data_IF_544862123617
#
_entry.id   IF_544862123617
#
_cell.length_a   1.000
_cell.length_b   1.000
_cell.length_c   1.000
_cell.angle_alpha   90.00
_cell.angle_beta   90.00
_cell.angle_gamma   90.00
#
_symmetry.space_group_name_H-M   'P 1'
#
loop_
_entity.id
_entity.type
_entity.pdbx_description
1 polymer ?
#
# COMPACT_ATOMS: atom_id res chain seq x y z
N UNK A 1 2.35 4.10 4.84
CA UNK A 1 2.88 5.14 5.95
C UNK A 1 3.38 4.63 7.28
N UNK A 2 4.15 3.60 7.46
CA UNK A 2 4.74 3.18 8.90
C UNK A 2 5.89 4.00 8.56
N UNK A 3 6.35 4.75 7.68
CA UNK A 3 7.55 5.77 7.80
C UNK A 3 7.21 7.35 8.23
N UNK A 4 5.52 7.42 7.25
CA UNK A 4 4.50 8.96 7.39
C UNK A 4 3.66 8.49 7.47
N UNK A 5 2.61 8.54 8.87
CA UNK A 5 1.45 8.74 9.06
C UNK A 5 0.50 9.79 8.11
N UNK A 6 1.81 10.61 7.96
CA UNK A 6 1.07 11.81 7.22
C UNK A 6 0.86 11.96 5.82
N UNK A 7 0.85 10.48 5.08
CA UNK A 7 0.34 9.90 3.81
C UNK A 7 -0.96 9.16 3.97
N UNK A 8 -1.34 9.01 4.81
CA UNK A 8 -2.65 8.77 5.37
C UNK A 8 -4.20 9.95 5.20
N UNK A 9 -5.12 9.35 4.80
CA UNK A 9 -6.24 10.57 5.08
C UNK A 9 -6.33 11.05 5.95
N UNK A 10 -6.65 12.49 5.71
CA UNK A 10 -6.43 13.21 6.46
C UNK A 10 -7.26 13.04 8.12
N UNK A 11 -7.09 13.51 9.15
CA UNK A 11 -7.39 12.87 10.37
C UNK A 11 -7.60 11.23 10.80
N UNK A 12 -7.44 10.21 10.51
CA UNK A 12 -6.97 9.10 10.56
C UNK A 12 -5.76 8.35 10.85
N UNK A 13 -4.34 9.54 11.42
CA UNK A 13 -3.11 8.66 11.41
C UNK A 13 -3.33 8.71 13.06
N UNK A 14 -2.59 7.10 13.67
CA UNK A 14 -2.41 7.19 14.99
C UNK A 14 -0.99 7.02 15.29
N UNK A 15 -0.15 7.47 14.38
CA UNK A 15 1.06 8.24 15.03
C UNK A 15 1.32 9.67 14.60
N UNK A 16 1.75 10.80 15.48
CA UNK A 16 2.38 12.04 14.32
C UNK A 16 3.03 11.79 13.05
N UNK A 17 4.06 10.87 13.25
CA UNK A 17 5.06 10.58 12.05
C UNK A 17 5.47 9.16 12.24
N UNK A 18 6.52 8.91 12.72
CA UNK A 18 6.47 6.86 12.41
C UNK A 18 5.55 6.35 13.03
N UNK A 19 5.50 4.95 12.79
CA UNK A 19 5.29 3.80 13.69
C UNK A 19 6.59 3.45 14.33
N UNK A 20 6.61 3.88 15.41
CA UNK A 20 7.67 3.61 16.59
C UNK A 20 8.35 2.23 16.49
N UNK A 21 7.38 1.44 16.85
CA UNK A 21 7.24 0.08 17.27
C UNK A 21 8.25 -0.52 16.19
N UNK A 22 7.44 -0.86 14.74
CA UNK A 22 8.16 -0.79 13.36
C UNK A 22 9.97 -0.42 12.81
N UNK A 23 10.02 0.66 13.30
CA UNK A 23 10.98 1.35 13.31
C UNK A 23 11.89 1.46 13.59
N UNK A 24 11.76 1.07 15.45
CA UNK A 24 12.79 0.04 16.59
C UNK A 24 13.26 -1.11 16.27
N UNK A 25 12.41 -2.02 15.99
CA UNK A 25 13.02 -3.43 15.13
C UNK A 25 13.58 -2.90 13.94
N UNK A 26 13.65 -2.56 12.55
CA UNK A 26 14.24 -2.32 11.88
C UNK A 26 15.62 -1.20 12.40
N UNK A 27 15.55 -0.56 12.83
CA UNK A 27 17.01 0.01 13.30
C UNK A 27 17.37 -0.66 14.42
N UNK A 28 16.73 -1.66 15.36
CA UNK A 28 17.43 -2.49 16.19
C UNK A 28 18.38 -3.67 15.25
N UNK A 29 18.01 -4.12 14.05
CA UNK A 29 18.72 -5.07 13.36
C UNK A 29 19.03 -4.65 12.41
N UNK A 30 19.23 -3.29 12.07
CA UNK A 30 20.04 -2.10 11.13
C UNK A 30 19.93 -2.54 9.66
N UNK A 31 18.46 -2.55 9.56
CA UNK A 31 17.70 -2.66 8.36
C UNK A 31 17.12 -1.80 7.81
N UNK A 32 18.07 -1.68 6.48
CA UNK A 32 18.07 -0.05 5.48
C UNK A 32 16.53 -0.45 4.86
N UNK A 33 16.16 1.14 5.01
CA UNK A 33 14.88 1.14 4.80
C UNK A 33 14.44 2.30 3.23
N UNK A 34 13.73 1.22 2.66
CA UNK A 34 13.37 2.19 1.17
C UNK A 34 11.67 2.37 1.13
N UNK A 35 11.59 3.66 1.57
CA UNK A 35 9.95 4.17 1.50
C UNK A 35 9.52 4.13 0.34
N UNK A 36 8.40 3.06 0.20
CA UNK A 36 7.61 2.76 -1.26
C UNK A 36 6.62 4.42 -1.14
N UNK A 37 6.33 5.79 -2.86
CA UNK A 37 5.04 6.44 -2.57
C UNK A 37 3.56 5.67 -2.46
N UNK A 38 2.95 6.14 -1.61
CA UNK A 38 1.58 6.03 -0.75
C UNK A 38 1.31 6.30 -1.84
N UNK A 39 0.62 4.96 -2.43
CA UNK A 39 0.19 5.41 -4.16
C UNK A 39 -1.76 5.70 -4.17
N UNK A 40 -2.53 5.63 -2.73
CA UNK A 40 -3.79 6.76 -2.24
C UNK A 40 -3.35 8.48 -2.29
N UNK A 41 -2.38 8.38 -1.74
CA UNK A 41 -1.71 9.87 -1.80
C UNK A 41 -1.33 10.03 -3.01
N UNK A 42 -0.40 9.95 -3.56
CA UNK A 42 -0.07 10.45 -4.76
C UNK A 42 -1.09 10.27 -6.43
N UNK A 43 -2.27 9.96 -6.17
CA UNK A 43 -3.05 9.57 -7.05
C UNK A 43 -4.22 10.77 -6.52
N UNK A 44 -4.93 10.78 -5.37
CA UNK A 44 -6.11 11.64 -4.86
C UNK A 44 -5.65 12.66 -3.85
N UNK A 45 -4.39 12.78 -3.09
CA UNK A 45 -4.16 13.40 -2.16
C UNK A 45 -3.96 13.37 -0.61
N UNK A 46 -4.05 14.44 0.17
CA UNK A 46 -4.50 14.30 1.30
C UNK A 46 -5.78 14.38 2.03
N UNK A 47 -6.55 15.04 1.04
CA UNK A 47 -7.94 15.71 1.46
C UNK A 47 -8.73 14.22 1.35
N UNK A 48 -8.30 13.20 0.28
CA UNK A 48 -9.23 12.68 -0.22
C UNK A 48 -10.26 11.46 0.96
N UNK A 49 -10.93 11.29 0.33
CA UNK A 49 -12.05 10.30 1.19
C UNK A 49 -11.51 8.99 0.90
N UNK A 50 -12.13 8.59 2.68
CA UNK A 50 -11.49 6.68 2.72
C UNK A 50 -12.29 6.51 1.61
N UNK A 51 -11.84 5.13 1.08
CA UNK A 51 -12.50 4.61 -0.12
C UNK A 51 -11.88 3.00 0.05
N UNK A 52 -12.69 2.19 -0.37
CA UNK A 52 -12.34 0.53 -0.63
C UNK A 52 -11.77 -0.01 -1.82
N UNK A 53 -11.62 -1.02 -1.51
CA UNK A 53 -10.72 -1.77 -2.97
C UNK A 53 -11.27 -1.53 -4.18
N UNK A 54 -12.80 -1.77 -4.28
CA UNK A 54 -13.52 -1.69 -5.62
C UNK A 54 -13.69 -0.46 -5.55
N UNK A 55 -13.40 0.50 -5.19
CA UNK A 55 -13.53 2.06 -5.55
C UNK A 55 -12.57 2.49 -6.11
N UNK A 56 -11.41 2.38 -5.81
CA UNK A 56 -9.49 2.06 -6.22
C UNK A 56 -9.48 1.41 -7.47
N UNK A 57 -10.33 0.05 -7.59
CA UNK A 57 -10.06 -1.02 -8.77
C UNK A 57 -10.48 -0.23 -9.84
N UNK A 58 -9.80 0.73 -10.81
CA UNK A 58 -10.06 1.46 -11.62
C UNK A 58 -8.78 1.22 -12.59
N UNK A 59 -8.94 1.08 -13.77
CA UNK A 59 -7.92 1.06 -14.72
C UNK A 59 -6.93 2.38 -14.59
N UNK A 60 -6.93 3.18 -14.33
CA UNK A 60 -6.64 4.87 -14.15
C UNK A 60 -5.49 4.09 -12.87
N UNK A 61 -6.23 3.76 -11.60
CA UNK A 61 -5.20 3.48 -10.61
C UNK A 61 -4.08 2.58 -10.02
N UNK A 62 -4.85 1.23 -11.04
CA UNK A 62 -4.15 0.00 -11.16
C UNK A 62 -3.02 0.70 -12.11
N UNK A 63 -2.97 1.04 -13.34
CA UNK A 63 -1.90 1.78 -14.02
C UNK A 63 -0.81 2.48 -13.15
N UNK A 64 -1.60 3.66 -11.91
CA UNK A 64 -0.91 4.58 -10.97
C UNK A 64 -0.06 3.50 -10.64
N UNK A 65 -0.45 2.89 -9.52
CA UNK A 65 0.15 1.24 -8.62
C UNK A 65 1.23 0.46 -9.90
N UNK A 66 1.18 0.24 -10.70
CA UNK A 66 2.17 -0.64 -11.41
C UNK A 66 3.18 0.60 -11.78
N UNK A 67 3.19 1.41 -12.05
CA UNK A 67 4.02 2.59 -12.19
C UNK A 67 5.16 2.10 -10.96
N UNK A 68 4.58 2.51 -9.83
CA UNK A 68 5.66 2.58 -8.20
C UNK A 68 5.77 1.38 -8.31
N UNK A 69 5.18 0.47 -8.58
CA UNK A 69 5.30 -0.87 -8.63
C UNK A 69 7.11 -1.10 -9.15
N UNK A 70 6.96 -0.72 -10.48
CA UNK A 70 7.80 -1.04 -11.51
C UNK A 70 9.41 -0.42 -10.97
N UNK A 71 9.36 0.73 -10.34
CA UNK A 71 10.24 1.47 -10.25
C UNK A 71 10.51 1.03 -9.20
N UNK A 72 9.70 0.05 -7.88
CA UNK A 72 10.46 -0.11 -6.44
C UNK A 72 11.41 -1.64 -7.51
N UNK A 73 11.02 -2.23 -8.22
CA UNK A 73 11.15 -3.94 -8.31
C UNK A 73 12.87 -3.64 -9.20
N UNK A 74 12.43 -2.41 -9.72
CA UNK A 74 14.11 -2.14 -10.29
C UNK A 74 14.95 -1.85 -9.21
N UNK A 75 14.47 -1.12 -8.21
CA UNK A 75 15.52 -0.91 -7.53
C UNK A 75 16.20 -2.48 -6.34
N UNK A 76 14.91 -2.90 -6.28
CA UNK A 76 15.33 -4.71 -5.78
C UNK A 76 15.93 -5.66 -6.58
N UNK A 77 16.07 -5.30 -7.65
CA UNK A 77 17.01 -5.96 -8.80
C UNK A 77 18.57 -5.26 -8.44
N UNK A 78 18.78 -4.26 -8.75
CA UNK A 78 19.53 -3.24 -8.30
C UNK A 78 20.58 -3.77 -6.98
N UNK A 79 20.12 -3.92 -6.16
CA UNK A 79 20.42 -4.12 -5.06
C UNK A 79 20.62 -6.01 -4.77
N UNK A 80 20.05 -6.37 -5.38
CA UNK A 80 19.82 -7.46 -5.53
C UNK A 80 21.45 -8.01 -6.65
N UNK A 81 21.47 -7.58 -7.71
CA UNK A 81 22.98 -7.37 -8.13
C UNK A 81 23.82 -7.56 -7.84
N UNK A 82 23.60 -6.35 -6.77
CA UNK A 82 25.48 -5.82 -5.95
C UNK A 82 25.63 -6.47 -4.54
N UNK A 83 24.80 -7.52 -4.52
CA UNK A 83 25.08 -8.16 -2.92
C UNK A 83 23.99 -7.84 -2.03
N UNK A 84 23.19 -7.53 -2.19
CA UNK A 84 22.45 -6.81 -1.07
C UNK A 84 21.02 -7.87 -1.19
N UNK A 85 20.98 -8.16 0.29
CA UNK A 85 19.64 -9.31 0.49
C UNK A 85 18.54 -8.17 0.77
N UNK A 86 17.41 -8.16 0.18
CA UNK A 86 15.94 -7.43 0.12
C UNK A 86 15.31 -8.75 1.33
N UNK A 87 14.98 -7.67 2.51
CA UNK A 87 14.79 -9.18 3.50
C UNK A 87 13.07 -9.18 3.41
N UNK A 88 12.26 -8.23 3.30
CA UNK A 88 10.87 -8.24 3.33
C UNK A 88 10.66 -6.57 1.99
N UNK A 89 9.14 -7.02 1.93
CA UNK A 89 8.28 -5.93 1.51
C UNK A 89 7.19 -5.81 3.11
N UNK A 90 6.84 -4.28 3.18
CA UNK A 90 5.91 -4.31 3.93
C UNK A 90 4.58 -3.81 3.88
N UNK A 91 3.72 -4.12 3.49
CA UNK A 91 2.37 -3.72 3.91
C UNK A 91 1.27 -3.21 5.24
N UNK A 92 0.74 -2.91 4.58
CA UNK A 92 -0.70 -2.33 5.74
C UNK A 92 -1.92 -3.15 5.50
N UNK A 93 -2.41 -4.46 6.58
CA UNK A 93 -3.53 -4.87 6.46
C UNK A 93 -4.74 -3.76 6.61
N UNK A 94 -5.64 -4.35 6.06
CA UNK A 94 -7.23 -3.01 5.86
C UNK A 94 -7.16 -2.34 5.48
N UNK A 95 -5.86 -1.77 4.52
CA UNK A 95 -5.83 -0.76 3.43
C UNK A 95 -6.30 -1.06 2.21
N UNK A 96 -7.04 -0.74 1.04
CA UNK A 96 -7.56 -0.73 0.18
C UNK A 96 -5.98 -1.31 -0.95
N UNK A 97 -5.58 -0.33 -0.47
CA UNK A 97 -3.92 -0.63 -1.39
C UNK A 97 -3.30 -1.56 -0.77
N UNK A 98 -2.50 -1.19 0.14
CA UNK A 98 -1.38 -1.33 0.78
C UNK A 98 -1.85 -2.72 1.90
N UNK A 99 -2.86 -3.33 1.53
CA UNK A 99 -3.21 -4.82 2.44
C UNK A 99 -2.36 -6.11 2.05
N UNK A 100 -2.04 -6.86 2.73
CA UNK A 100 -0.71 -8.16 2.36
C UNK A 100 -2.04 -9.26 2.21
N UNK A 101 -2.80 -9.54 3.40
CA UNK A 101 -3.41 -10.64 3.76
C UNK A 101 -4.98 -10.08 3.81
N UNK A 102 -5.00 -8.96 4.29
CA UNK A 102 -6.44 -8.16 4.75
C UNK A 102 -6.83 -6.88 3.85
N UNK A 103 -7.53 -6.88 3.15
CA UNK A 103 -8.36 -5.80 2.25
C UNK A 103 -9.71 -5.23 2.73
N UNK A 104 -10.14 -4.34 2.49
CA UNK A 104 -11.07 -3.31 3.26
C UNK A 104 -12.27 -3.49 1.64
N UNK A 105 -13.01 -3.81 1.78
CA UNK A 105 -14.24 -3.96 0.69
C UNK A 105 -15.43 -3.73 0.88
N UNK A 106 -16.60 -3.93 -0.46
CA UNK A 106 -18.21 -3.66 0.75
C UNK A 106 -18.86 -2.41 -0.17
N UNK A 107 -18.23 -1.74 -0.01
CA UNK A 107 -18.28 -0.56 -0.16
C UNK A 107 -18.48 -0.26 -2.54
N UNK A 108 -18.97 0.35 -2.82
CA UNK A 108 -18.76 0.38 -4.37
C UNK A 108 -19.24 1.22 -5.20
N UNK A 109 -19.87 2.33 -4.42
CA UNK A 109 -20.33 3.42 -5.14
C UNK A 109 -19.85 4.91 -4.99
N UNK A 110 -20.73 5.88 -5.18
CA UNK A 110 -19.83 6.78 -4.88
C UNK A 110 -20.95 7.67 -3.69
N UNK A 111 -20.93 8.57 -2.62
CA UNK A 111 -21.62 9.08 -1.81
C UNK A 111 -22.57 10.32 -2.13
N UNK A 112 -24.13 9.55 -2.58
CA UNK A 112 -25.58 10.39 -2.86
C UNK A 112 -25.38 10.77 -1.37
N UNK A 113 -26.01 12.23 -1.01
CA UNK A 113 -27.17 11.90 0.31
C UNK A 113 -28.17 11.54 0.19
N UNK A 114 -28.62 11.17 -1.16
CA UNK A 114 -30.26 10.87 -1.27
C UNK A 114 -30.26 9.66 -1.24
N UNK A 115 -29.18 8.63 -1.15
CA UNK A 115 -29.82 7.09 -1.86
C UNK A 115 -29.14 6.59 -0.12
N UNK A 116 -30.08 5.25 0.09
CA UNK A 116 -30.45 4.45 1.29
C UNK A 116 -28.90 4.41 1.83
N UNK A 117 -29.10 3.42 3.08
CA UNK A 117 -27.78 3.53 3.91
C UNK A 117 -26.56 3.01 3.62
N UNK A 118 -25.34 3.71 4.01
CA UNK A 118 -24.22 3.69 4.04
C UNK A 118 -23.74 2.24 4.01
N UNK A 119 -23.18 1.95 3.07
CA UNK A 119 -22.93 0.07 2.60
C UNK A 119 -21.82 0.04 3.20
N UNK A 120 -21.28 -0.34 4.67
CA UNK A 120 -20.21 -0.71 5.48
C UNK A 120 -19.33 -0.86 4.78
N UNK A 121 -17.95 -0.69 5.14
CA UNK A 121 -16.62 -1.15 4.18
C UNK A 121 -16.29 -2.68 5.47
N UNK A 122 -16.23 -3.32 5.21
CA UNK A 122 -15.91 -4.37 5.64
C UNK A 122 -14.49 -5.51 5.41
N UNK A 123 -13.93 -5.84 6.25
CA UNK A 123 -12.21 -6.62 5.91
C UNK A 123 -12.82 -8.09 5.34
N UNK A 124 -11.69 -8.18 4.13
CA UNK A 124 -11.87 -9.29 3.50
C UNK A 124 -10.37 -10.19 3.76
N UNK A 125 -10.16 -11.08 3.48
CA UNK A 125 -8.86 -12.03 3.09
C UNK A 125 -8.93 -11.86 1.44
N UNK A 126 -7.65 -10.99 0.91
CA UNK A 126 -7.27 -10.60 -0.28
C UNK A 126 -6.38 -9.40 -0.03
N UNK A 127 -5.37 -9.64 -0.74
CA UNK A 127 -4.45 -8.12 -0.85
C UNK A 127 -5.19 -7.09 -1.91
N UNK A 128 -4.40 -6.33 -1.26
CA UNK A 128 -5.02 -4.29 -1.85
C UNK A 128 -4.14 -4.37 -2.61
N UNK A 129 -4.94 -3.38 -3.99
CA UNK A 129 -4.40 -3.22 -5.73
C UNK A 129 -2.94 -2.62 -5.53
N UNK A 130 -2.30 -2.40 -4.53
CA UNK A 130 -0.79 -2.01 -4.93
C UNK A 130 0.01 -3.46 -4.59
N UNK A 131 -0.24 -4.02 -3.39
CA UNK A 131 0.18 -5.17 -3.36
C UNK A 131 -0.09 -6.62 -4.82
N UNK A 132 -1.05 -6.61 -5.32
CA UNK A 132 -1.49 -6.91 -6.28
C UNK A 132 -0.96 -6.64 -7.71
N UNK A 133 -0.72 -5.06 -7.78
CA UNK A 133 0.75 -4.81 -8.68
C UNK A 133 1.88 -5.11 -8.86
N UNK A 134 2.86 -5.20 -7.40
CA UNK A 134 3.75 -5.47 -6.72
C UNK A 134 4.13 -6.80 -7.33
N UNK A 135 3.02 -7.75 -6.62
CA UNK A 135 3.29 -8.95 -6.76
C UNK A 135 3.43 -9.49 -8.21
N UNK A 136 2.80 -8.91 -9.08
CA UNK A 136 2.71 -9.03 -10.54
C UNK A 136 4.12 -8.52 -11.23
N UNK A 137 4.28 -7.43 -10.87
CA UNK A 137 6.15 -6.90 -11.31
C UNK A 137 7.08 -7.83 -10.43
N UNK A 138 6.58 -8.78 -9.44
CA UNK A 138 7.82 -9.40 -8.55
C UNK A 138 7.93 -10.61 -9.59
N UNK A 139 7.09 -11.17 -10.07
CA UNK A 139 7.14 -12.19 -10.58
C UNK A 139 6.70 -12.47 -12.01
N UNK A 140 6.88 -11.03 -12.99
CA UNK A 140 7.25 -11.37 -14.05
C UNK A 140 8.57 -11.39 -14.00
N UNK A 141 9.28 -10.62 -13.29
CA UNK A 141 10.45 -10.66 -13.27
C UNK A 141 11.52 -11.81 -12.48
N UNK A 142 10.45 -12.74 -12.14
CA UNK A 142 11.29 -14.12 -11.37
C UNK A 142 12.29 -13.72 -9.84
N UNK A 143 11.48 -12.24 -9.30
CA UNK A 143 12.00 -12.05 -8.12
C UNK A 143 11.15 -12.61 -6.61
N UNK A 144 11.88 -13.35 -6.15
CA UNK A 144 11.58 -13.73 -4.72
C UNK A 144 11.89 -12.63 -3.49
N UNK A 145 10.74 -12.29 -3.19
CA UNK A 145 11.16 -11.57 -2.07
C UNK A 145 9.52 -11.67 -1.36
N UNK A 146 9.53 -11.90 -0.06
CA UNK A 146 8.44 -11.83 1.14
C UNK A 146 7.98 -10.41 1.02
N UNK A 147 6.41 -10.65 1.03
CA UNK A 147 5.35 -9.74 1.75
C UNK A 147 4.79 -9.65 2.38
#
# INVERSE_FOLDING_TARGET
>A
CILNQNSRVLGIAYYPGMINEIVDVLRKYEVGVIQMPCPELTYAGLLRWSRTKEQYDVPAFRRHCRQIASRIVDQVQEYSRNGFKVLAILGVDGSPTCGVDETSTGYKGGYLPKLAPSQEAKFTKASGIFIEELQSELNERKIAVPI
#
